data_IF_557840491287
#
_entry.id   IF_557840491287
#
_cell.length_a   1.000
_cell.length_b   1.000
_cell.length_c   1.000
_cell.angle_alpha   90.00
_cell.angle_beta   90.00
_cell.angle_gamma   90.00
#
_symmetry.space_group_name_H-M   'P 1'
#
loop_
_entity.id
_entity.type
_entity.pdbx_description
1 polymer ?
#
# COMPACT_ATOMS: atom_id res chain seq x y z
N UNK A 1 -3.85 9.84 5.81
CA UNK A 1 -3.52 8.58 4.92
C UNK A 1 -2.99 7.61 5.86
N UNK A 2 -2.56 6.77 5.71
CA UNK A 2 -1.85 5.82 6.86
C UNK A 2 -0.56 5.68 6.29
N UNK A 3 0.12 5.61 7.37
CA UNK A 3 1.81 5.02 7.35
C UNK A 3 1.65 3.76 6.97
N UNK A 4 2.53 3.13 6.05
CA UNK A 4 2.98 1.28 6.01
C UNK A 4 4.03 1.39 6.56
N UNK A 5 4.00 0.36 7.69
CA UNK A 5 5.82 -0.33 7.72
C UNK A 5 6.02 -1.50 7.10
N UNK A 6 6.74 -2.24 6.56
CA UNK A 6 7.40 -3.18 6.62
C UNK A 6 8.63 -3.87 6.70
N UNK A 7 8.86 -4.76 7.35
CA UNK A 7 9.82 -5.71 7.15
C UNK A 7 10.91 -6.96 6.27
N UNK A 8 11.41 -6.88 5.52
CA UNK A 8 12.09 -8.17 4.59
C UNK A 8 12.93 -8.64 5.54
N UNK A 9 13.09 -9.90 6.02
CA UNK A 9 13.97 -10.57 6.64
C UNK A 9 14.19 -11.57 5.55
N UNK A 10 15.80 -11.89 5.36
CA UNK A 10 16.53 -12.45 4.74
C UNK A 10 17.30 -13.15 5.61
N UNK A 11 18.45 -14.25 5.41
CA UNK A 11 19.31 -15.34 6.26
C UNK A 11 20.50 -13.59 6.79
N UNK A 12 20.47 -13.98 7.77
CA UNK A 12 21.39 -12.61 8.58
C UNK A 12 21.15 -11.18 8.34
N UNK A 13 19.85 -10.65 7.52
CA UNK A 13 19.75 -9.75 7.56
C UNK A 13 17.92 -8.92 7.35
N UNK A 14 18.22 -7.74 7.26
CA UNK A 14 16.36 -7.25 7.65
C UNK A 14 16.66 -5.92 7.09
N UNK A 15 15.25 -5.42 6.40
CA UNK A 15 15.35 -4.16 5.94
C UNK A 15 14.13 -3.23 6.44
N UNK A 16 13.80 -2.44 6.91
CA UNK A 16 13.03 -1.75 7.13
C UNK A 16 12.32 -0.40 6.21
N UNK A 17 11.16 -0.24 5.50
CA UNK A 17 11.03 1.01 4.95
C UNK A 17 9.21 1.49 5.57
N UNK A 18 9.60 2.59 5.64
CA UNK A 18 8.01 3.26 5.97
C UNK A 18 8.12 4.12 4.63
N UNK A 19 6.28 4.00 4.05
CA UNK A 19 5.50 4.46 2.86
C UNK A 19 4.60 4.98 3.92
N UNK A 20 3.99 6.35 3.28
CA UNK A 20 2.93 7.16 3.11
C UNK A 20 1.96 6.71 2.24
N UNK A 21 1.19 6.23 2.48
CA UNK A 21 -0.38 5.77 1.61
C UNK A 21 -0.66 7.47 0.82
N UNK A 22 -0.83 8.21 0.27
CA UNK A 22 -1.79 8.99 -0.15
C UNK A 22 -2.80 8.84 -0.98
N UNK A 23 -3.41 10.00 -0.73
CA UNK A 23 -5.28 9.79 -1.82
C UNK A 23 -5.08 9.52 -2.74
N UNK A 24 -3.87 10.64 -3.74
CA UNK A 24 -3.13 9.93 -4.84
C UNK A 24 -3.18 8.81 -5.19
N UNK A 25 -1.93 8.36 -4.21
CA UNK A 25 -2.14 6.65 -4.71
C UNK A 25 -3.23 6.42 -5.13
N UNK A 26 -4.18 6.19 -4.23
CA UNK A 26 -5.34 5.42 -3.68
C UNK A 26 -5.98 5.84 -5.35
N UNK A 27 -6.22 7.08 -5.59
CA UNK A 27 -7.08 7.23 -6.73
C UNK A 27 -6.12 6.60 -8.28
N UNK A 28 -5.02 6.93 -8.03
CA UNK A 28 -4.00 6.35 -9.45
C UNK A 28 -4.48 4.77 -10.00
N UNK A 29 -4.37 4.23 -8.04
CA UNK A 29 -4.29 2.69 -8.55
C UNK A 29 -6.17 2.12 -8.83
N UNK A 30 -7.06 2.71 -8.13
CA UNK A 30 -8.06 2.49 -8.33
C UNK A 30 -8.52 2.61 -10.23
N UNK A 31 -7.98 3.75 -10.61
CA UNK A 31 -8.29 3.88 -12.21
C UNK A 31 -7.10 2.85 -12.68
N UNK A 32 -6.17 2.55 -12.72
CA UNK A 32 -5.24 1.56 -13.34
C UNK A 32 -5.69 0.31 -13.22
N UNK A 33 -6.31 -0.36 -11.85
CA UNK A 33 -6.78 -1.68 -11.88
C UNK A 33 -8.85 -1.73 -11.53
N UNK A 34 -9.32 -0.91 -12.31
CA UNK A 34 -10.26 -0.99 -11.92
C UNK A 34 -11.16 -1.33 -10.89
N UNK A 35 -10.39 -0.69 -9.80
CA UNK A 35 -11.22 -1.38 -8.17
C UNK A 35 -11.38 0.08 -7.86
N UNK A 36 -12.75 0.28 -7.82
CA UNK A 36 -13.52 1.51 -7.49
C UNK A 36 -14.00 1.18 -6.31
N UNK A 37 -14.18 0.15 -5.47
CA UNK A 37 -15.19 -0.26 -4.23
C UNK A 37 -14.90 1.40 -3.62
N UNK A 38 -15.75 1.44 -3.21
CA UNK A 38 -16.24 2.90 -2.43
C UNK A 38 -15.56 2.47 -1.11
N UNK A 39 -15.09 1.72 -0.61
CA UNK A 39 -14.26 1.64 1.01
C UNK A 39 -12.80 2.17 0.60
N UNK A 40 -12.12 2.30 -0.56
CA UNK A 40 -11.12 2.93 -1.13
C UNK A 40 -11.60 4.63 -1.14
N UNK A 41 -12.21 4.58 -1.86
CA UNK A 41 -12.74 6.14 -2.63
C UNK A 41 -13.41 6.91 -1.68
N UNK A 42 -14.92 6.58 -0.88
CA UNK A 42 -15.30 7.27 -0.33
C UNK A 42 -15.99 7.14 1.00
N UNK A 43 -15.46 8.88 1.84
CA UNK A 43 -14.96 8.59 3.18
C UNK A 43 -16.80 8.52 4.38
N UNK A 44 -17.57 8.52 3.32
CA UNK A 44 -19.06 8.68 4.03
C UNK A 44 -19.55 7.39 3.93
N UNK A 45 -18.62 6.23 2.81
CA UNK A 45 -19.52 5.03 3.24
C UNK A 45 -18.29 4.59 4.13
N UNK A 46 -16.98 4.67 4.23
CA UNK A 46 -16.67 4.08 5.07
C UNK A 46 -16.54 4.33 6.86
N UNK A 47 -16.88 5.44 6.74
CA UNK A 47 -17.34 5.70 8.40
C UNK A 47 -18.05 4.84 9.22
N UNK A 48 -19.20 4.32 7.66
CA UNK A 48 -20.23 3.15 8.53
C UNK A 48 -19.98 2.17 7.90
N UNK A 49 -19.02 1.56 8.07
CA UNK A 49 -17.86 0.27 8.14
C UNK A 49 -17.35 -0.74 9.36
N UNK A 50 -17.15 -1.07 9.59
CA UNK A 50 -16.37 -1.77 10.48
C UNK A 50 -14.61 -0.92 10.83
N UNK A 51 -14.38 -0.63 9.66
CA UNK A 51 -12.65 -0.23 9.71
C UNK A 51 -13.13 1.60 9.84
N UNK A 52 -14.17 2.34 9.66
CA UNK A 52 -14.53 3.41 10.41
C UNK A 52 -13.76 4.66 9.33
N UNK A 53 -12.92 4.32 8.69
CA UNK A 53 -12.19 5.31 7.83
C UNK A 53 -12.02 4.74 6.32
N UNK A 54 -11.64 4.89 5.25
CA UNK A 54 -11.09 5.13 4.16
C UNK A 54 -9.96 3.90 4.35
N UNK A 55 -9.76 3.01 3.43
CA UNK A 55 -8.48 1.57 3.60
C UNK A 55 -7.96 1.96 2.34
N UNK A 56 -6.63 1.21 2.05
CA UNK A 56 -6.00 1.04 1.04
C UNK A 56 -6.02 -0.10 0.54
N UNK A 57 -6.14 -0.09 -1.21
CA UNK A 57 -6.10 -1.21 -1.26
C UNK A 57 -5.15 -2.13 -1.48
N UNK A 58 -5.75 -3.38 -1.06
CA UNK A 58 -4.09 -4.21 -0.62
C UNK A 58 -3.54 -4.97 -1.36
N UNK A 59 -3.88 -4.90 -3.21
CA UNK A 59 -2.55 -4.53 -4.16
C UNK A 59 -2.00 -3.27 -4.61
N UNK A 60 -2.41 -2.60 -4.07
CA UNK A 60 -1.19 -1.21 -3.79
C UNK A 60 -0.62 -1.56 -2.94
N UNK A 61 -1.18 -2.01 -1.49
CA UNK A 61 0.06 -2.05 -0.76
C UNK A 61 1.25 -3.16 -1.15
N UNK A 62 0.80 -4.05 -1.53
CA UNK A 62 1.39 -5.41 -2.31
C UNK A 62 2.61 -4.39 -3.00
N UNK A 63 2.21 -3.96 -4.04
CA UNK A 63 2.95 -2.71 -5.61
C UNK A 63 3.99 -2.08 -4.67
N UNK A 64 3.74 -1.88 -2.94
CA UNK A 64 4.99 -0.70 -2.82
C UNK A 64 5.91 -1.93 -2.05
N UNK A 65 5.07 -2.63 -1.61
CA UNK A 65 6.63 -3.95 -1.29
C UNK A 65 7.07 -4.42 -2.54
N UNK A 66 6.62 -4.69 -3.27
CA UNK A 66 7.45 -5.19 -4.52
C UNK A 66 8.83 -3.92 -5.33
N UNK A 67 8.18 -2.52 -5.03
CA UNK A 67 9.15 -1.83 -5.63
C UNK A 67 10.36 -1.57 -4.88
N UNK A 68 10.17 -1.79 -3.18
CA UNK A 68 11.03 -2.16 -2.28
C UNK A 68 11.98 -2.95 -2.36
N UNK A 69 11.56 -4.32 -2.55
CA UNK A 69 12.13 -5.29 -3.20
C UNK A 69 13.09 -5.43 -4.16
N UNK A 70 12.26 -5.01 -5.28
CA UNK A 70 13.12 -4.22 -6.61
C UNK A 70 14.48 -3.14 -6.66
N UNK A 71 13.90 -2.74 -6.35
CA UNK A 71 14.79 -0.88 -6.48
C UNK A 71 16.02 -0.79 -4.75
N UNK A 72 15.51 -1.34 -4.18
CA UNK A 72 15.95 -0.66 -2.61
C UNK A 72 17.01 -1.80 -2.02
N UNK A 73 15.96 -2.95 -1.55
CA UNK A 73 16.95 -4.21 -0.98
C UNK A 73 15.69 -5.59 -1.12
N UNK A 74 16.58 -6.60 -1.49
CA UNK A 74 18.23 -6.28 -2.07
C UNK A 74 18.48 -5.78 -3.60
N UNK A 75 17.33 -5.07 -4.36
CA UNK A 75 17.45 -4.17 -5.39
C UNK A 75 17.71 -4.85 -6.71
N UNK A 76 18.57 -4.60 -7.43
CA UNK A 76 18.65 -5.09 -8.69
C UNK A 76 18.97 -6.60 -8.70
N UNK A 77 18.56 -7.53 -9.87
CA UNK A 77 19.21 -8.38 -9.65
C UNK A 77 18.40 -9.54 -8.79
N UNK A 78 17.08 -9.12 -8.15
CA UNK A 78 16.25 -9.81 -7.21
C UNK A 78 15.16 -10.49 -8.11
#
# INVERSE_FOLDING_TARGET
MKKIHFNKLKINQSYTESIKVSDANIKKFASASGDKNPIHLNENFAKNTIFKTRIAHGMLIASFVSSVIGNKFPGNGT
#
